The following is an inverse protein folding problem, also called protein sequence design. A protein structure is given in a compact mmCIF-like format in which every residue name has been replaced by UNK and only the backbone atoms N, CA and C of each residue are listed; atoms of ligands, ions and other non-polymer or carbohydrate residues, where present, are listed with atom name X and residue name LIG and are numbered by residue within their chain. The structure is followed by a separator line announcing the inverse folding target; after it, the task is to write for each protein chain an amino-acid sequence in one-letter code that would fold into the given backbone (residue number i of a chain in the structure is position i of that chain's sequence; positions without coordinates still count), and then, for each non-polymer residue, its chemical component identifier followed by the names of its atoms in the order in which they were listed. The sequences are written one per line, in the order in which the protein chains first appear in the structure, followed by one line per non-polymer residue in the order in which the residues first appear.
data_IF_378943309451
#
_entry.id   IF_378943309451
#
_cell.length_a   1.000
_cell.length_b   1.000
_cell.length_c   1.000
_cell.angle_alpha   90.00
_cell.angle_beta   90.00
_cell.angle_gamma   90.00
#
_symmetry.space_group_name_H-M   'P 1'
#
loop_
_entity.id
_entity.type
_entity.pdbx_description
1 polymer ?
#
# COMPACT_ATOMS: atom_id res chain seq x y z
N UNK A 1 -92.31 -69.08 4.77
CA UNK A 1 -91.50 -68.17 5.86
C UNK A 1 -90.03 -67.54 5.17
N UNK A 2 -89.96 -66.36 4.90
CA UNK A 2 -90.53 -65.44 4.64
C UNK A 2 -89.17 -64.04 4.70
N UNK A 3 -89.43 -63.15 3.12
CA UNK A 3 -88.56 -62.36 2.57
C UNK A 3 -88.22 -60.78 3.77
N UNK A 4 -88.54 -60.97 4.84
CA UNK A 4 -88.63 -59.76 5.99
C UNK A 4 -87.29 -59.45 6.79
N UNK A 5 -86.54 -60.25 6.85
CA UNK A 5 -84.75 -60.37 7.61
C UNK A 5 -83.84 -59.47 6.99
N UNK A 6 -84.26 -58.30 5.84
CA UNK A 6 -82.57 -58.28 5.38
C UNK A 6 -82.74 -56.54 5.15
N UNK A 7 -83.62 -55.58 6.44
CA UNK A 7 -83.92 -54.57 6.03
C UNK A 7 -83.97 -53.89 7.32
N UNK A 8 -82.95 -54.03 8.00
CA UNK A 8 -82.81 -53.11 9.70
C UNK A 8 -81.20 -53.35 9.73
N UNK A 9 -80.21 -53.16 8.94
CA UNK A 9 -78.61 -52.86 9.01
C UNK A 9 -78.35 -51.56 8.44
N UNK A 10 -79.60 -50.14 8.64
CA UNK A 10 -79.14 -48.84 8.03
C UNK A 10 -79.43 -48.37 8.98
N UNK A 11 -78.86 -47.66 10.21
CA UNK A 11 -79.14 -46.45 10.66
C UNK A 11 -78.33 -46.70 12.11
N UNK A 12 -77.14 -46.61 12.21
CA UNK A 12 -76.28 -46.75 13.58
C UNK A 12 -74.57 -46.92 12.82
N UNK A 13 -73.83 -45.99 12.31
CA UNK A 13 -72.71 -45.84 12.65
C UNK A 13 -71.99 -44.65 11.24
N UNK A 14 -73.04 -43.99 11.88
CA UNK A 14 -72.64 -42.10 11.24
C UNK A 14 -72.65 -40.98 12.34
N UNK A 15 -71.77 -41.08 13.57
CA UNK A 15 -71.29 -40.36 14.56
C UNK A 15 -69.62 -41.01 14.71
N UNK A 16 -68.90 -40.85 14.29
CA UNK A 16 -67.68 -40.76 14.41
C UNK A 16 -66.34 -40.47 13.48
N UNK A 17 -66.78 -39.41 12.77
CA UNK A 17 -65.72 -39.29 11.63
C UNK A 17 -64.54 -38.11 12.20
N UNK A 18 -64.17 -38.31 13.42
CA UNK A 18 -63.22 -37.29 13.91
C UNK A 18 -62.45 -36.42 12.69
N UNK A 19 -62.81 -35.19 12.74
CA UNK A 19 -62.23 -34.24 12.01
C UNK A 19 -60.89 -34.43 11.98
N UNK A 20 -59.97 -34.32 11.27
CA UNK A 20 -58.50 -34.29 11.46
C UNK A 20 -58.48 -33.17 11.11
N UNK A 21 -58.23 -31.87 12.40
CA UNK A 21 -57.68 -30.94 12.26
C UNK A 21 -56.37 -30.99 11.25
N UNK A 22 -56.24 -30.18 9.86
CA UNK A 22 -55.07 -29.95 9.50
C UNK A 22 -54.42 -29.58 9.88
N UNK A 23 -53.31 -29.27 10.93
CA UNK A 23 -52.42 -28.55 11.67
C UNK A 23 -51.32 -27.62 10.32
N UNK A 24 -52.17 -26.74 9.94
CA UNK A 24 -51.23 -26.04 8.74
C UNK A 24 -49.77 -25.35 9.24
N UNK A 25 -48.90 -26.36 8.29
CA UNK A 25 -46.88 -26.50 9.22
C UNK A 25 -47.34 -24.82 9.88
N UNK A 26 -46.63 -24.49 10.77
CA UNK A 26 -46.78 -22.92 11.37
C UNK A 26 -45.07 -22.65 11.01
N UNK A 27 -45.85 -21.90 10.10
CA UNK A 27 -44.42 -21.15 8.95
C UNK A 27 -43.34 -20.68 10.02
N UNK A 28 -42.06 -21.19 9.78
CA UNK A 28 -41.66 -21.24 10.73
C UNK A 28 -40.31 -20.11 10.37
N UNK A 29 -41.04 -18.67 10.82
CA UNK A 29 -40.42 -17.24 10.44
C UNK A 29 -39.10 -17.34 10.94
N UNK A 30 -39.42 -17.79 12.30
CA UNK A 30 -37.60 -17.66 12.61
C UNK A 30 -36.47 -18.36 12.27
N UNK A 31 -36.49 -19.12 11.68
CA UNK A 31 -35.48 -20.20 10.48
C UNK A 31 -35.47 -19.34 9.45
N UNK A 32 -36.17 -18.68 8.64
CA UNK A 32 -36.17 -17.68 7.89
C UNK A 32 -35.14 -16.20 8.19
N UNK A 33 -35.21 -16.10 9.28
CA UNK A 33 -34.55 -14.49 9.60
C UNK A 33 -33.35 -15.37 10.17
N UNK A 34 -32.87 -16.09 11.13
CA UNK A 34 -32.05 -16.39 11.81
C UNK A 34 -31.25 -17.01 10.16
N UNK A 35 -31.62 -17.69 9.00
CA UNK A 35 -30.69 -18.11 7.87
C UNK A 35 -30.57 -16.76 6.99
N UNK A 36 -31.29 -15.71 7.00
CA UNK A 36 -30.75 -14.23 6.17
C UNK A 36 -29.87 -13.43 7.10
N UNK A 37 -29.77 -13.50 8.68
CA UNK A 37 -28.55 -12.96 9.51
C UNK A 37 -27.53 -13.51 9.47
N UNK A 38 -27.43 -14.52 9.22
CA UNK A 38 -26.25 -15.79 8.75
C UNK A 38 -25.57 -15.16 7.55
N UNK A 39 -26.55 -15.30 6.20
CA UNK A 39 -25.87 -14.69 5.19
C UNK A 39 -25.57 -13.57 4.79
N UNK A 40 -26.07 -12.40 5.93
CA UNK A 40 -25.77 -10.90 6.10
C UNK A 40 -24.47 -10.76 6.46
N UNK A 41 -24.01 -11.70 7.31
CA UNK A 41 -22.96 -11.60 8.19
C UNK A 41 -21.66 -12.26 7.40
N UNK A 42 -21.93 -13.29 6.82
CA UNK A 42 -21.09 -14.17 5.56
C UNK A 42 -20.93 -12.94 4.43
N UNK A 43 -21.77 -12.53 4.01
CA UNK A 43 -21.45 -11.67 2.85
C UNK A 43 -20.84 -10.07 3.42
N UNK A 44 -21.06 -9.58 4.17
CA UNK A 44 -20.27 -8.64 5.31
C UNK A 44 -18.83 -9.23 5.57
N UNK A 45 -18.59 -10.26 5.94
CA UNK A 45 -17.66 -10.93 6.80
C UNK A 45 -16.58 -11.21 4.60
N UNK A 46 -16.98 -11.73 4.28
CA UNK A 46 -16.33 -11.85 2.63
C UNK A 46 -16.42 -10.39 2.25
N UNK A 47 -17.18 -9.50 2.20
CA UNK A 47 -16.89 -8.10 1.84
C UNK A 47 -15.63 -7.37 2.44
N UNK A 48 -15.57 -7.54 3.72
CA UNK A 48 -14.79 -7.29 4.52
C UNK A 48 -13.12 -7.92 4.44
N UNK A 49 -12.85 -9.25 3.76
CA UNK A 49 -11.67 -9.77 3.39
C UNK A 49 -11.20 -9.21 1.97
N UNK A 50 -12.18 -9.28 1.26
CA UNK A 50 -11.62 -8.88 -0.38
C UNK A 50 -11.45 -7.44 -0.71
N UNK A 51 -12.00 -6.59 0.46
CA UNK A 51 -11.94 -5.12 0.37
C UNK A 51 -10.43 -4.61 1.20
N UNK A 52 -9.90 -5.65 2.10
CA UNK A 52 -8.38 -5.31 3.35
C UNK A 52 -7.75 -5.03 1.52
N UNK A 53 -7.03 -4.56 2.25
CA UNK A 53 -5.70 -4.21 1.23
C UNK A 53 -4.60 -5.23 1.74
N UNK A 54 -4.11 -5.90 0.69
CA UNK A 54 -2.90 -7.10 1.11
C UNK A 54 -2.20 -6.41 0.91
N UNK A 55 -1.16 -7.12 1.91
CA UNK A 55 0.10 -6.41 2.16
C UNK A 55 1.19 -7.27 0.77
N UNK A 56 2.34 -6.17 0.54
CA UNK A 56 2.96 -5.04 0.95
C UNK A 56 1.96 -3.86 0.95
N UNK A 57 1.92 -3.11 2.01
CA UNK A 57 1.21 -1.81 1.68
C UNK A 57 2.56 -0.85 2.10
N UNK A 58 2.09 0.82 1.50
CA UNK A 58 3.23 1.00 2.19
C UNK A 58 2.69 1.85 3.05
N UNK A 59 3.25 2.26 4.46
CA UNK A 59 2.89 3.12 5.33
C UNK A 59 3.81 3.96 5.29
N UNK A 60 5.33 4.33 5.32
CA UNK A 60 5.68 5.16 5.30
C UNK A 60 6.10 5.99 3.96
N UNK A 61 6.82 7.26 3.63
CA UNK A 61 7.46 7.44 2.51
C UNK A 61 8.71 8.27 2.61
N UNK A 62 9.78 7.83 2.39
CA UNK A 62 11.12 8.34 2.76
C UNK A 62 11.97 9.17 1.40
N UNK A 63 12.76 10.26 1.26
CA UNK A 63 13.22 10.51 0.14
C UNK A 63 15.03 10.38 0.88
N UNK A 64 15.80 10.18 0.13
CA UNK A 64 17.22 10.21 0.53
C UNK A 64 18.23 10.60 -0.57
N UNK A 65 19.43 11.17 -0.45
CA UNK A 65 20.15 11.79 -1.67
C UNK A 65 21.22 11.69 -1.25
N UNK A 66 22.53 11.62 -2.59
CA UNK A 66 23.88 11.53 -2.95
C UNK A 66 23.87 12.92 -2.57
N UNK A 67 23.27 14.21 -2.62
CA UNK A 67 23.50 15.33 -2.99
C UNK A 67 22.94 16.06 -2.16
N UNK A 68 22.71 17.53 -1.25
CA UNK A 68 22.09 17.97 -0.82
C UNK A 68 21.25 18.90 -1.97
N UNK A 69 19.93 18.19 -2.14
CA UNK A 69 18.53 18.33 -2.71
C UNK A 69 17.30 19.27 -2.47
N UNK A 70 16.94 19.56 -3.13
CA UNK A 70 15.26 19.62 -2.51
C UNK A 70 14.29 18.95 -3.73
N UNK A 71 13.60 18.28 -2.63
CA UNK A 71 12.79 17.59 -3.68
C UNK A 71 11.15 18.26 -3.59
N UNK A 72 11.47 18.52 -4.87
CA UNK A 72 9.98 19.60 -5.06
C UNK A 72 8.41 18.22 -5.52
N UNK A 73 8.62 17.71 -5.78
CA UNK A 73 7.28 16.79 -6.73
C UNK A 73 7.53 15.34 -6.56
N UNK A 74 7.26 14.64 -5.87
CA UNK A 74 6.75 12.74 -6.04
C UNK A 74 5.45 12.79 -6.16
N UNK A 75 5.27 12.19 -7.57
CA UNK A 75 3.97 12.05 -7.36
C UNK A 75 3.62 10.33 -7.90
N UNK A 76 2.90 10.03 -7.86
CA UNK A 76 2.51 8.20 -8.07
C UNK A 76 1.21 8.39 -8.61
N UNK A 77 1.10 7.54 -9.58
CA UNK A 77 -0.15 6.61 -10.50
C UNK A 77 -0.85 7.78 -10.80
N UNK A 78 -0.73 9.17 -11.14
CA UNK A 78 -1.10 9.86 -11.61
C UNK A 78 -1.05 10.31 -13.29
N UNK A 79 -0.48 8.90 -14.48
CA UNK A 79 -0.63 9.36 -15.97
C UNK A 79 -1.46 9.60 -16.65
N UNK A 80 -2.18 8.81 -15.91
CA UNK A 80 -3.69 8.45 -16.79
C UNK A 80 -5.10 8.93 -16.00
N UNK A 81 -4.83 9.64 -14.49
CA UNK A 81 -5.79 10.40 -14.35
C UNK A 81 -7.10 9.38 -13.65
N UNK A 82 -6.83 8.08 -13.92
CA UNK A 82 -7.42 6.46 -13.10
C UNK A 82 -7.47 6.35 -12.07
N UNK A 83 -5.52 6.43 -11.95
CA UNK A 83 -5.02 5.94 -10.15
C UNK A 83 -5.33 6.69 -9.19
N UNK A 84 -5.90 6.00 -7.77
CA UNK A 84 -5.46 7.12 -6.73
C UNK A 84 -4.00 8.01 -7.04
N UNK A 85 -4.34 9.06 -7.13
CA UNK A 85 -3.20 10.03 -7.03
C UNK A 85 -3.04 10.28 -5.78
N UNK A 86 -1.67 9.81 -5.55
CA UNK A 86 -1.01 10.52 -3.92
C UNK A 86 0.87 10.50 -4.50
N UNK A 87 1.21 11.67 -3.44
CA UNK A 87 2.53 12.58 -3.30
C UNK A 87 2.49 13.62 -2.64
N UNK A 88 3.92 13.72 -3.02
CA UNK A 88 4.30 14.77 -1.85
C UNK A 88 5.86 15.88 -2.49
N UNK A 89 6.21 16.69 -1.73
CA UNK A 89 7.60 17.26 -1.78
C UNK A 89 8.04 17.05 -0.25
N UNK A 90 9.03 16.55 -0.21
CA UNK A 90 9.91 16.04 0.77
C UNK A 90 11.09 17.31 1.31
N UNK A 91 11.01 18.82 0.77
CA UNK A 91 11.72 19.46 1.00
C UNK A 91 12.90 19.34 1.15
N UNK A 92 14.35 19.68 1.95
CA UNK A 92 15.93 19.23 1.60
C UNK A 92 16.02 18.39 2.54
N UNK A 93 16.81 17.75 1.51
CA UNK A 93 18.03 16.48 2.03
C UNK A 93 19.46 16.25 1.62
N UNK A 94 20.30 15.34 2.08
CA UNK A 94 21.72 15.72 2.18
C UNK A 94 22.43 14.57 1.94
N UNK A 95 21.56 13.11 2.61
CA UNK A 95 22.21 12.03 2.97
C UNK A 95 21.56 11.32 2.92
N UNK A 96 22.02 9.32 3.02
CA UNK A 96 21.13 8.40 2.72
C UNK A 96 21.29 7.89 1.58
N UNK A 97 22.00 8.44 0.25
CA UNK A 97 22.16 7.32 -0.75
C UNK A 97 23.48 6.51 -0.29
N UNK A 98 22.90 5.37 -1.52
CA UNK A 98 23.82 4.83 -1.24
C UNK A 98 23.49 3.14 -1.47
N UNK A 99 24.11 1.90 -1.53
CA UNK A 99 23.37 0.33 -1.70
C UNK A 99 24.10 -0.45 -0.16
N UNK A 100 22.44 -0.41 0.60
CA UNK A 100 21.27 -0.11 0.86
C UNK A 100 20.72 1.26 1.18
N UNK A 101 20.13 2.28 0.51
CA UNK A 101 20.17 3.57 1.44
C UNK A 101 19.86 3.81 2.99
N UNK A 102 20.34 4.45 3.70
CA UNK A 102 20.70 4.59 4.97
C UNK A 102 19.05 5.52 5.10
N UNK A 103 18.32 4.97 5.99
CA UNK A 103 16.84 5.51 6.54
C UNK A 103 16.90 6.65 7.75
N UNK A 104 16.62 8.00 7.29
CA UNK A 104 16.94 8.88 8.36
C UNK A 104 15.70 9.83 8.72
N UNK A 105 14.88 9.19 8.05
CA UNK A 105 12.88 10.27 8.35
C UNK A 105 12.78 9.94 7.18
N UNK A 106 11.07 10.31 7.43
CA UNK A 106 10.42 9.68 6.57
C UNK A 106 8.88 10.33 6.67
N UNK A 107 7.68 10.65 6.08
CA UNK A 107 6.58 11.17 6.20
C UNK A 107 5.39 10.00 6.24
N UNK A 108 4.66 9.53 7.21
CA UNK A 108 3.78 8.66 7.55
C UNK A 108 2.31 9.16 6.59
N UNK A 109 1.97 7.97 5.95
CA UNK A 109 1.39 8.16 4.61
C UNK A 109 -0.37 7.69 4.69
N UNK A 110 -0.30 7.15 6.36
CA UNK A 110 -1.04 5.89 6.32
C UNK A 110 -0.98 4.55 5.41
N UNK A 111 -2.00 4.05 4.98
CA UNK A 111 -1.95 2.65 4.27
C UNK A 111 -1.71 3.24 2.52
N UNK A 112 -0.89 3.00 1.79
CA UNK A 112 -0.80 3.03 0.28
C UNK A 112 -0.69 2.27 -0.54
N UNK A 113 -1.52 1.92 -1.93
CA UNK A 113 -0.78 0.84 -2.34
C UNK A 113 0.25 0.65 -2.63
N UNK A 114 1.71 -0.49 -3.30
CA UNK A 114 2.20 -0.02 -4.28
C UNK A 114 2.07 0.51 -5.52
N UNK A 115 2.88 1.24 -5.95
CA UNK A 115 2.59 2.27 -7.13
C UNK A 115 3.29 1.66 -8.05
N UNK A 116 2.63 1.65 -9.49
CA UNK A 116 2.85 1.50 -11.00
C UNK A 116 3.54 2.92 -11.52
N UNK A 117 3.45 3.30 -11.12
CA UNK A 117 4.13 4.89 -11.55
C UNK A 117 4.50 5.95 -10.89
N UNK A 118 5.51 6.97 -11.06
CA UNK A 118 5.95 7.71 -10.51
C UNK A 118 6.90 8.92 -11.21
N UNK A 119 6.17 10.08 -10.89
CA UNK A 119 6.64 11.45 -11.78
C UNK A 119 7.36 11.64 -10.56
N UNK A 120 9.09 11.99 -10.60
CA UNK A 120 10.04 12.54 -9.81
C UNK A 120 10.37 14.15 -10.13
N UNK A 121 10.74 15.06 -9.22
CA UNK A 121 11.78 16.25 -9.67
C UNK A 121 11.77 16.63 -8.53
N UNK A 122 13.06 17.05 -8.75
CA UNK A 122 14.03 17.76 -7.37
C UNK A 122 14.88 19.12 -8.08
N UNK A 123 15.81 19.75 -7.29
CA UNK A 123 16.40 20.41 -7.05
C UNK A 123 17.67 20.04 -6.77
N UNK A 124 19.15 19.64 -7.59
CA UNK A 124 20.20 19.52 -6.76
C UNK A 124 20.88 20.91 -6.69
N UNK A 125 21.48 21.02 -5.28
CA UNK A 125 21.65 22.53 -4.81
C UNK A 125 23.32 22.89 -5.76
N UNK A 126 24.06 21.79 -5.29
CA UNK A 126 25.57 21.67 -5.68
C UNK A 126 25.58 21.73 -6.92
N UNK A 127 24.82 21.30 -7.94
CA UNK A 127 24.83 21.74 -9.46
C UNK A 127 23.84 22.55 -10.21
N UNK A 128 22.93 23.53 -8.87
CA UNK A 128 22.02 24.22 -9.44
C UNK A 128 21.18 23.64 -10.71
N UNK A 129 20.43 22.77 -10.67
CA UNK A 129 19.73 22.51 -11.68
C UNK A 129 18.60 21.18 -11.39
N UNK A 130 17.87 21.18 -12.18
CA UNK A 130 16.49 20.17 -11.77
C UNK A 130 16.88 18.81 -12.51
N UNK A 131 16.59 17.61 -11.36
CA UNK A 131 16.69 16.84 -12.50
C UNK A 131 14.70 16.00 -12.43
N UNK A 132 14.32 15.38 -13.24
CA UNK A 132 12.72 15.30 -13.89
C UNK A 132 12.49 14.07 -14.87
N UNK A 133 11.74 13.08 -14.42
CA UNK A 133 11.32 11.86 -14.99
C UNK A 133 9.79 11.32 -14.48
N UNK A 134 9.62 10.33 -15.40
CA UNK A 134 8.53 9.65 -15.51
C UNK A 134 8.88 8.56 -15.91
N UNK A 135 8.31 7.51 -14.58
CA UNK A 135 8.75 6.37 -14.46
C UNK A 135 7.61 4.91 -14.47
N UNK A 136 7.34 4.26 -15.65
CA UNK A 136 5.96 3.19 -15.60
C UNK A 136 7.28 2.23 -15.26
N UNK A 137 6.56 1.61 -14.47
CA UNK A 137 7.01 0.40 -12.96
C UNK A 137 5.61 -0.79 -13.46
N UNK A 138 5.10 -1.31 -13.96
CA UNK A 138 3.43 -2.19 -13.49
C UNK A 138 4.25 -3.43 -13.20
N UNK A 139 5.70 -3.92 -12.64
CA UNK A 139 5.98 -4.76 -12.13
C UNK A 139 6.64 -4.38 -11.18
N UNK A 140 6.65 -3.46 -10.45
CA UNK A 140 6.41 -2.98 -9.04
C UNK A 140 5.93 -3.92 -7.68
N UNK A 141 4.46 -3.79 -8.37
CA UNK A 141 3.78 -4.30 -6.92
C UNK A 141 4.24 -6.01 -6.82
N UNK A 142 4.13 -6.51 -8.59
CA UNK A 142 4.71 -8.14 -7.76
C UNK A 142 6.30 -8.41 -7.15
N UNK A 143 7.03 -7.66 -7.31
CA UNK A 143 8.35 -7.74 -7.01
C UNK A 143 8.33 -7.27 -5.63
N UNK A 144 7.25 -6.33 -4.89
CA UNK A 144 7.47 -5.91 -3.43
C UNK A 144 6.44 -7.03 -2.97
N UNK A 145 5.94 -7.81 -3.49
CA UNK A 145 4.58 -8.74 -2.60
C UNK A 145 5.62 -9.87 -2.69
N UNK A 146 7.09 -10.47 -3.63
CA UNK A 146 8.09 -11.60 -3.91
C UNK A 146 9.08 -10.98 -2.54
N UNK A 147 9.48 -9.69 -2.31
CA UNK A 147 10.43 -9.14 -1.30
C UNK A 147 9.63 -9.26 -0.19
N UNK A 148 8.21 -8.52 0.40
CA UNK A 148 7.61 -9.00 1.19
C UNK A 148 7.51 -10.80 1.84
N UNK A 149 6.79 -11.28 0.94
CA UNK A 149 6.72 -12.84 1.35
C UNK A 149 8.43 -13.00 1.91
N UNK A 150 9.32 -13.09 1.19
CA UNK A 150 10.87 -13.07 1.61
C UNK A 150 11.08 -13.26 3.01
N UNK A 151 10.38 -11.76 3.40
CA UNK A 151 10.80 -11.26 4.45
C UNK A 151 9.96 -12.14 5.74
N UNK A 152 8.76 -12.16 5.37
CA UNK A 152 7.73 -12.59 6.17
C UNK A 152 7.62 -13.90 6.30
N UNK A 153 8.12 -15.22 5.74
CA UNK A 153 8.59 -16.31 5.41
C UNK A 153 9.86 -16.66 6.68
N UNK A 154 10.80 -16.00 6.64
CA UNK A 154 11.83 -15.86 7.54
C UNK A 154 11.58 -15.33 8.66
N UNK A 155 10.37 -14.52 9.38
CA UNK A 155 9.87 -14.34 10.43
C UNK A 155 8.20 -14.64 10.53
N UNK A 156 7.87 -15.35 10.61
CA UNK A 156 6.22 -15.73 10.44
C UNK A 156 5.56 -15.49 11.48
N UNK A 157 6.29 -14.73 12.61
CA UNK A 157 5.68 -14.03 13.96
C UNK A 157 5.47 -12.54 13.91
N UNK A 158 5.87 -12.15 12.75
CA UNK A 158 6.46 -10.53 13.04
C UNK A 158 5.49 -10.27 11.92
N UNK A 159 4.78 -9.25 11.95
CA UNK A 159 4.28 -8.11 11.27
C UNK A 159 4.94 -7.45 10.56
N UNK A 160 4.92 -6.63 9.69
CA UNK A 160 6.04 -5.25 9.02
C UNK A 160 5.29 -3.84 8.66
N UNK A 161 5.42 -3.31 9.23
CA UNK A 161 5.51 -1.81 8.46
C UNK A 161 5.75 -1.77 7.56
N UNK A 162 5.75 -1.33 6.08
CA UNK A 162 6.58 -1.02 4.66
C UNK A 162 6.97 0.58 4.75
N UNK A 163 7.91 1.15 4.85
CA UNK A 163 8.56 2.15 3.85
C UNK A 163 9.38 2.07 2.63
N UNK A 164 8.26 3.07 1.52
CA UNK A 164 9.18 2.60 0.30
C UNK A 164 10.37 4.03 0.76
N UNK A 165 11.42 3.67 0.61
CA UNK A 165 12.44 4.76 0.06
C UNK A 165 13.21 5.31 -1.16
N UNK A 166 12.60 6.52 -1.43
CA UNK A 166 13.04 6.98 -2.62
C UNK A 166 14.57 7.42 -2.48
N UNK A 167 15.66 7.19 -3.65
CA UNK A 167 16.57 7.01 -3.06
C UNK A 167 17.02 8.25 -4.94
N UNK A 168 17.65 9.51 -4.52
CA UNK A 168 17.98 9.84 -5.95
C UNK A 168 19.45 10.71 -6.20
N UNK A 169 20.01 10.20 -6.64
CA UNK A 169 21.51 10.03 -7.32
C UNK A 169 22.29 11.51 -7.56
N UNK A 170 23.16 11.72 -7.71
CA UNK A 170 24.03 12.73 -8.20
C UNK A 170 23.65 12.89 -9.91
N UNK A 171 23.78 12.32 -10.46
CA UNK A 171 23.76 12.51 -11.88
C UNK A 171 21.67 12.11 -12.76
N UNK A 172 21.14 12.36 -11.68
CA UNK A 172 19.54 11.90 -12.02
C UNK A 172 19.36 10.67 -11.75
N UNK A 173 20.09 9.73 -11.13
CA UNK A 173 19.74 8.12 -10.46
C UNK A 173 18.54 8.25 -9.82
N UNK A 174 17.28 7.32 -9.92
CA UNK A 174 16.31 7.16 -9.13
C UNK A 174 15.83 5.83 -8.94
N UNK A 175 16.01 5.84 -7.26
CA UNK A 175 15.78 4.54 -6.99
C UNK A 175 14.83 3.91 -6.32
N UNK A 176 13.64 2.83 -5.82
CA UNK A 176 13.10 2.86 -5.41
C UNK A 176 13.39 1.46 -4.53
N UNK A 177 13.36 1.56 -2.76
CA UNK A 177 13.76 0.72 -1.87
C UNK A 177 12.06 0.04 -1.07
N UNK A 178 12.60 -0.87 -1.04
CA UNK A 178 11.06 -1.17 -0.33
C UNK A 178 12.22 -1.59 1.63
N UNK A 179 11.50 -0.74 2.63
CA UNK A 179 12.39 -0.91 3.84
C UNK A 179 10.86 -1.71 4.47
N UNK A 180 11.46 -2.91 5.57
CA UNK A 180 10.21 -3.55 6.36
C UNK A 180 10.80 -3.19 7.59
N UNK A 181 9.93 -2.96 8.71
CA UNK A 181 10.51 -2.71 9.94
C UNK A 181 9.01 -3.49 10.84
N UNK A 182 9.55 -4.12 11.94
CA UNK A 182 9.25 -5.51 12.25
C UNK A 182 7.90 -4.62 13.32
N UNK A 183 6.63 -5.01 13.37
CA UNK A 183 6.03 -4.02 14.55
C UNK A 183 5.94 -5.15 15.63
N UNK A 184 6.16 -4.50 17.14
CA UNK A 184 6.16 -4.71 17.99
C UNK A 184 7.54 -4.97 18.76
N UNK A 185 8.31 -5.13 19.71
CA UNK A 185 9.33 -5.20 21.17
C UNK A 185 9.94 -6.06 20.46
N UNK A 186 11.38 -5.44 20.09
CA UNK A 186 12.50 -6.36 20.05
C UNK A 186 12.84 -7.90 20.99
N UNK A 187 12.98 -8.89 20.70
CA UNK A 187 13.42 -9.63 21.57
C UNK A 187 15.31 -9.32 21.82
N UNK A 188 15.53 -8.47 22.65
CA UNK A 188 17.37 -8.52 22.47
C UNK A 188 18.09 -9.58 23.31
N UNK A 189 17.21 -10.64 23.80
CA UNK A 189 17.84 -12.20 23.54
C UNK A 189 18.50 -12.68 22.67
N UNK A 190 17.65 -12.35 21.43
CA UNK A 190 18.11 -13.45 20.41
C UNK A 190 19.16 -12.16 19.86
N UNK A 191 20.41 -13.36 19.64
CA UNK A 191 20.88 -12.09 18.67
C UNK A 191 21.30 -11.83 17.10
N UNK A 192 20.14 -12.02 16.93
CA UNK A 192 19.62 -11.41 15.01
C UNK A 192 18.43 -10.85 15.87
N UNK A 193 18.02 -10.11 16.67
CA UNK A 193 17.27 -8.95 17.02
C UNK A 193 16.75 -8.13 15.65
N UNK A 194 18.04 -7.63 15.32
CA UNK A 194 18.32 -6.05 14.99
C UNK A 194 17.55 -6.74 13.15
N UNK A 195 18.05 -7.15 12.75
CA UNK A 195 17.78 -8.23 11.86
C UNK A 195 16.50 -8.54 11.10
N UNK A 196 15.97 -9.70 11.87
CA UNK A 196 14.53 -9.55 12.27
C UNK A 196 13.58 -8.68 12.33
N UNK A 197 13.58 -8.02 12.95
CA UNK A 197 13.51 -6.06 13.13
C UNK A 197 13.61 -5.82 12.14
N UNK A 198 14.30 -4.90 11.20
CA UNK A 198 14.75 -4.11 10.53
C UNK A 198 15.40 -4.95 9.21
N UNK A 199 14.94 -5.62 8.18
CA UNK A 199 15.73 -6.06 7.70
C UNK A 199 16.73 -5.42 6.66
N UNK A 200 17.07 -5.26 5.89
CA UNK A 200 18.04 -4.13 5.02
C UNK A 200 17.41 -4.17 4.05
N UNK A 201 16.90 -2.37 3.19
CA UNK A 201 15.86 -2.38 2.36
C UNK A 201 16.63 -2.94 0.84
N UNK A 202 15.77 -3.59 0.44
CA UNK A 202 15.93 -4.11 -0.82
C UNK A 202 15.15 -3.20 -1.86
N UNK A 203 16.05 -3.15 -3.32
CA UNK A 203 15.94 -2.88 -4.33
C UNK A 203 14.77 -3.11 -5.07
N UNK A 204 13.49 -1.93 -5.26
CA UNK A 204 12.61 -2.64 -6.18
C UNK A 204 13.05 -2.00 -7.64
N UNK A 205 13.46 -0.25 -7.63
CA UNK A 205 13.31 -0.58 -9.38
C UNK A 205 14.40 0.58 -9.22
N UNK A 206 14.89 0.55 -10.22
CA UNK A 206 16.27 1.84 -10.56
C UNK A 206 16.23 2.06 -11.94
N UNK A 207 16.05 3.57 -11.96
CA UNK A 207 15.65 4.52 -13.43
C UNK A 207 17.01 5.68 -13.35
N UNK A 208 16.52 6.38 -14.81
CA UNK A 208 17.28 7.82 -15.05
C UNK A 208 16.67 8.88 -15.06
N UNK A 209 16.58 10.06 -14.43
CA UNK A 209 15.55 11.10 -14.61
C UNK A 209 16.84 12.13 -15.64
N UNK A 210 16.16 13.07 -15.95
CA UNK A 210 16.40 13.83 -17.29
C UNK A 210 16.77 14.70 -16.62
N UNK A 211 17.23 15.94 -17.17
CA UNK A 211 17.71 17.38 -16.78
C UNK A 211 15.78 18.49 -16.84
N UNK A 212 15.52 18.27 -15.57
CA UNK A 212 14.27 19.56 -15.95
C UNK A 212 14.90 20.30 -16.03
N UNK A 213 13.38 21.17 -16.73
CA UNK A 213 13.30 22.30 -16.77
C UNK A 213 13.09 23.35 -15.35
N UNK A 214 13.84 24.68 -15.36
CA UNK A 214 13.20 25.56 -14.78
C UNK A 214 14.46 26.57 -14.15
N UNK A 215 14.08 27.91 -13.54
CA UNK A 215 15.21 28.76 -13.41
C UNK A 215 15.51 28.65 -12.10
N UNK A 216 16.71 28.31 -11.97
CA UNK A 216 17.80 28.04 -10.61
C UNK A 216 18.03 29.00 -9.70
N UNK A 217 17.67 30.45 -10.30
CA UNK A 217 17.44 31.63 -9.45
C UNK A 217 16.60 31.45 -8.53
N UNK A 218 15.36 30.68 -8.50
CA UNK A 218 14.12 30.60 -7.25
C UNK A 218 14.91 29.94 -6.10
N UNK A 219 15.71 29.41 -6.28
CA UNK A 219 16.42 28.71 -4.94
C UNK A 219 17.97 29.41 -4.34
N UNK A 220 18.55 30.69 -5.42
CA UNK A 220 19.45 31.41 -5.02
C UNK A 220 19.52 31.96 -3.34
N UNK A 221 18.70 32.52 -2.87
CA UNK A 221 18.44 32.10 -1.51
C UNK A 221 19.06 30.84 -0.19
N UNK A 222 18.43 30.13 -1.16
CA UNK A 222 18.46 28.42 -0.19
C UNK A 222 19.91 28.32 -0.50
N UNK A 223 20.36 28.32 -1.46
CA UNK A 223 21.46 28.06 -2.27
C UNK A 223 22.65 28.92 -1.03
N UNK A 224 22.58 29.65 -1.03
CA UNK A 224 23.30 30.98 -0.09
C UNK A 224 23.31 30.67 1.09
N UNK A 225 22.26 29.81 1.63
CA UNK A 225 22.07 29.34 2.75
C UNK A 225 23.02 28.20 3.40
N UNK A 226 22.31 27.45 2.40
CA UNK A 226 23.22 25.65 2.81
C UNK A 226 24.60 26.37 2.07
N UNK A 227 24.99 26.74 1.53
CA UNK A 227 26.70 27.05 1.16
C UNK A 227 27.18 27.75 2.81
N UNK A 228 26.59 28.77 3.37
CA UNK A 228 26.81 29.37 4.50
C UNK A 228 26.68 28.16 6.13
N UNK A 229 25.85 27.49 5.73
CA UNK A 229 25.58 26.41 6.56
C UNK A 229 26.70 24.97 6.14
N UNK A 230 28.00 24.96 5.16
CA UNK A 230 28.47 24.06 4.80
C UNK A 230 27.94 22.79 4.51
N UNK A 231 26.56 22.93 3.83
CA UNK A 231 25.97 21.34 3.50
C UNK A 231 26.20 21.37 1.99
N UNK A 232 26.95 22.77 1.18
CA UNK A 232 27.12 22.33 0.26
C UNK A 232 28.29 23.25 -0.07
N UNK A 233 29.40 22.68 -0.74
CA UNK A 233 30.24 23.46 -1.62
C UNK A 233 30.48 24.67 -1.56
N UNK A 234 31.39 25.16 -1.78
CA UNK A 234 31.19 26.97 -1.82
C UNK A 234 31.19 27.21 -3.62
N UNK A 235 31.98 26.62 -3.90
CA UNK A 235 32.43 26.33 -5.31
C UNK A 235 31.18 25.45 -6.26
N UNK A 236 30.63 26.10 -7.02
CA UNK A 236 29.75 25.47 -8.47
C UNK A 236 31.02 24.72 -9.36
N UNK A 237 30.73 23.67 -9.71
CA UNK A 237 31.09 22.82 -10.91
C UNK A 237 30.14 23.32 -12.09
N UNK A 238 30.16 24.17 -12.89
CA UNK A 238 29.73 24.64 -13.84
C UNK A 238 28.84 23.68 -14.72
N UNK A 239 27.70 23.38 -14.61
CA UNK A 239 27.02 22.70 -15.63
C UNK A 239 27.08 23.37 -16.70
N UNK A 240 27.72 22.66 -17.54
CA UNK A 240 28.07 23.27 -19.19
C UNK A 240 26.56 23.78 -19.35
N UNK A 241 26.54 24.69 -20.55
CA UNK A 241 24.93 25.22 -20.23
C UNK A 241 24.72 24.43 -21.67
N UNK A 242 23.38 23.91 -20.89
CA UNK A 242 22.45 23.03 -22.32
C UNK A 242 22.56 24.00 -23.33
N UNK A 243 23.04 23.85 -24.66
CA UNK A 243 23.11 23.95 -26.44
C UNK A 243 21.57 23.47 -26.54
N UNK A 244 20.32 24.61 -26.35
CA UNK A 244 19.18 23.50 -26.73
C UNK A 244 19.46 23.24 -28.26
N UNK A 245 19.32 21.53 -28.99
CA UNK A 245 18.37 21.64 -29.99
C UNK A 245 17.15 21.52 -30.00
#
# INVERSE_FOLDING_TARGET
MSKDEILNQATEDASGVKSKQAIAPKKNSKFKRNTLIILVIICVFMAYNTLRPKPPMIYDLALVSQHYVWGERFTFDDFDGKGNRWGFGFGATSTGFGPPPSWGGGANLGLQPIPTQLYARWFDFPKQRFYEGNFDMPELPAKAAQVYKEISDRNPKLTYRNTLIIAVGAEGEVQLWLKAIADGTPNFKDPDWYNKKAPEPQLLFSGQADYGKGDPTEYTKRTAQARKAGEIPQETVPSEPIIKK
#
